data_IF_426561698266
#
_entry.id   IF_426561698266
#
_cell.length_a   1.000
_cell.length_b   1.000
_cell.length_c   1.000
_cell.angle_alpha   90.00
_cell.angle_beta   90.00
_cell.angle_gamma   90.00
#
_symmetry.space_group_name_H-M   'P 1'
#
loop_
_entity.id
_entity.type
_entity.pdbx_description
1 polymer ?
#
# COMPACT_ATOMS: atom_id res chain seq x y z
N UNK A 1 -21.52 9.20 -2.17
CA UNK A 1 -21.95 8.92 -3.26
C UNK A 1 -20.74 9.71 -4.33
N UNK A 2 -21.06 11.56 -3.93
CA UNK A 2 -20.10 11.96 -4.94
C UNK A 2 -19.07 11.91 -4.65
N UNK A 3 -18.58 12.20 -3.02
CA UNK A 3 -16.98 12.30 -2.30
C UNK A 3 -16.34 10.92 -3.25
N UNK A 4 -16.79 9.62 -3.30
CA UNK A 4 -15.91 8.69 -3.62
C UNK A 4 -15.70 8.86 -4.76
N UNK A 5 -16.62 9.48 -6.24
CA UNK A 5 -16.46 9.74 -7.37
C UNK A 5 -15.32 11.15 -7.52
N UNK A 6 -15.65 12.00 -6.41
CA UNK A 6 -14.20 12.75 -6.20
C UNK A 6 -12.90 12.29 -6.02
N UNK A 7 -13.20 11.42 -5.52
CA UNK A 7 -11.84 10.80 -4.96
C UNK A 7 -11.03 9.99 -6.28
N UNK A 8 -11.45 9.39 -6.98
CA UNK A 8 -11.02 8.16 -7.75
C UNK A 8 -10.66 9.51 -9.06
N UNK A 9 -11.11 10.22 -9.09
CA UNK A 9 -10.94 11.45 -10.02
C UNK A 9 -9.50 12.40 -9.69
N UNK A 10 -9.51 12.27 -8.18
CA UNK A 10 -8.76 13.55 -7.40
C UNK A 10 -6.96 12.40 -7.64
N UNK A 11 -7.59 10.72 -7.84
CA UNK A 11 -6.02 9.89 -7.39
C UNK A 11 -5.91 9.77 -8.74
N UNK A 12 -6.52 9.90 -9.53
CA UNK A 12 -5.79 9.67 -11.29
C UNK A 12 -5.21 11.05 -11.75
N UNK A 13 -5.91 12.05 -11.51
CA UNK A 13 -5.20 13.60 -11.91
C UNK A 13 -3.88 13.54 -11.09
N UNK A 14 -3.53 13.03 -9.50
CA UNK A 14 -2.62 12.84 -8.46
C UNK A 14 -1.59 12.09 -8.92
N UNK A 15 -2.13 11.23 -9.25
CA UNK A 15 -0.65 10.31 -10.16
C UNK A 15 0.07 10.54 -11.29
N UNK A 16 -1.24 10.91 -12.51
CA UNK A 16 -0.50 11.81 -13.53
C UNK A 16 0.65 12.84 -13.22
N UNK A 17 0.23 13.99 -12.42
CA UNK A 17 0.95 14.98 -11.91
C UNK A 17 2.21 14.38 -11.04
N UNK A 18 2.15 13.94 -10.39
CA UNK A 18 3.51 13.50 -9.37
C UNK A 18 4.47 12.25 -9.82
N UNK A 19 3.49 11.48 -10.42
CA UNK A 19 4.67 9.85 -11.41
C UNK A 19 4.94 9.80 -12.49
N UNK A 20 3.68 9.77 -13.01
CA UNK A 20 3.80 9.89 -14.78
C UNK A 20 4.52 10.85 -15.60
N UNK A 21 4.10 12.19 -15.01
CA UNK A 21 5.15 13.05 -15.32
C UNK A 21 6.89 13.21 -14.68
N UNK A 22 7.17 12.25 -14.38
CA UNK A 22 8.47 12.01 -14.07
C UNK A 22 9.05 11.21 -15.39
N UNK A 23 8.17 10.58 -16.77
CA UNK A 23 8.62 9.92 -17.66
C UNK A 23 7.34 10.22 -18.69
N UNK A 24 7.49 11.74 -19.63
CA UNK A 24 6.78 12.06 -20.49
C UNK A 24 6.16 11.16 -21.55
N UNK A 25 6.98 10.21 -21.89
CA UNK A 25 6.66 9.13 -22.76
C UNK A 25 6.14 7.98 -22.45
N UNK A 26 5.89 8.16 -20.76
CA UNK A 26 5.28 6.76 -20.24
C UNK A 26 3.91 7.47 -20.19
N UNK A 27 3.10 6.86 -20.56
CA UNK A 27 1.39 6.94 -20.85
C UNK A 27 0.88 5.74 -20.38
N UNK A 28 0.32 5.50 -19.16
CA UNK A 28 -0.85 4.37 -19.31
C UNK A 28 -2.40 4.78 -18.20
N UNK A 29 -3.49 4.49 -18.96
CA UNK A 29 -4.46 4.47 -18.35
C UNK A 29 -4.78 4.22 -16.90
N UNK A 30 -4.44 2.31 -17.17
CA UNK A 30 -4.59 1.96 -15.71
C UNK A 30 -3.59 1.86 -14.20
N UNK A 31 -2.96 2.87 -14.61
CA UNK A 31 -1.80 3.84 -13.55
C UNK A 31 -2.60 4.03 -12.37
N UNK A 32 -3.43 5.02 -12.72
CA UNK A 32 -3.94 5.52 -11.95
C UNK A 32 -5.01 4.82 -10.66
N UNK A 33 -5.12 3.90 -11.39
CA UNK A 33 -6.16 2.96 -10.88
C UNK A 33 -5.00 1.74 -9.92
N UNK A 34 -4.45 1.93 -10.67
CA UNK A 34 -3.28 0.62 -9.49
C UNK A 34 -2.88 1.55 -8.58
N UNK A 35 -2.39 2.51 -8.56
CA UNK A 35 -1.89 3.58 -7.39
C UNK A 35 -2.72 3.90 -6.27
N UNK A 36 -4.16 4.08 -7.10
CA UNK A 36 -5.37 3.92 -6.05
C UNK A 36 -5.62 2.73 -4.60
N UNK A 37 -5.57 1.51 -6.03
CA UNK A 37 -5.58 0.55 -4.99
C UNK A 37 -4.57 0.18 -3.97
N UNK A 38 -3.56 0.32 -4.62
CA UNK A 38 -2.09 0.07 -3.56
C UNK A 38 -2.47 1.49 -2.17
N UNK A 39 -2.93 2.48 -2.74
CA UNK A 39 -3.21 3.37 -1.48
C UNK A 39 -4.40 2.47 -0.55
N UNK A 40 -5.52 2.19 -1.11
CA UNK A 40 -6.67 1.40 -0.63
C UNK A 40 -5.73 0.12 0.24
N UNK A 41 -4.98 -0.94 0.01
CA UNK A 41 -4.57 -2.43 0.37
C UNK A 41 -3.70 -1.29 1.61
N UNK A 42 -2.41 -0.49 1.54
CA UNK A 42 -2.06 0.30 2.39
C UNK A 42 -3.07 0.84 3.46
N UNK A 43 -3.72 1.51 3.14
CA UNK A 43 -4.39 1.81 4.35
C UNK A 43 -5.37 0.16 5.06
N UNK A 44 -5.59 -0.30 4.63
CA UNK A 44 -6.21 -1.30 5.03
C UNK A 44 -4.73 -2.32 6.02
N UNK A 45 -3.98 -2.23 5.66
CA UNK A 45 -2.37 -2.88 6.37
C UNK A 45 -2.46 -2.16 7.60
N UNK A 46 -2.37 -0.50 6.95
CA UNK A 46 -2.12 0.06 8.65
C UNK A 46 -3.24 0.30 9.61
N UNK A 47 -4.26 -0.39 9.01
CA UNK A 47 -5.43 -0.51 10.20
C UNK A 47 -5.16 -1.58 10.81
N UNK A 48 -5.06 -2.62 10.01
CA UNK A 48 -4.66 -4.09 10.65
C UNK A 48 -3.37 -3.96 11.50
N UNK A 49 -2.33 -3.63 11.00
CA UNK A 49 -1.11 -3.55 11.89
C UNK A 49 -1.45 -2.42 13.23
N UNK A 50 -2.11 -1.09 13.20
CA UNK A 50 -2.81 -0.43 14.22
C UNK A 50 -3.68 -0.98 15.07
N UNK A 51 -4.31 -2.10 14.89
CA UNK A 51 -5.08 -2.37 16.06
C UNK A 51 -3.85 -4.21 16.49
N UNK A 52 -3.31 -4.68 15.89
CA UNK A 52 -2.59 -5.78 16.38
C UNK A 52 -1.93 -5.33 17.16
N UNK A 53 -0.53 -4.06 17.00
CA UNK A 53 0.44 -3.88 17.61
C UNK A 53 -0.32 -2.32 18.85
N UNK A 54 -1.32 -2.40 18.75
CA UNK A 54 -2.38 -1.45 20.12
C UNK A 54 -1.35 -1.85 21.58
N UNK A 55 -0.75 -1.49 21.95
CA UNK A 55 -0.39 -1.84 23.59
C UNK A 55 -2.01 -1.62 24.43
N UNK A 56 -2.16 -0.86 23.94
CA UNK A 56 -3.84 -0.29 24.84
C UNK A 56 -4.97 -1.71 24.85
N UNK A 57 -4.74 -2.14 23.57
CA UNK A 57 -5.55 -3.18 23.64
C UNK A 57 -5.63 -4.30 24.56
N UNK A 58 -6.83 -4.25 25.56
CA UNK A 58 -6.69 -5.19 26.89
C UNK A 58 -7.14 -6.45 26.18
N UNK A 59 -7.69 -6.94 25.04
CA UNK A 59 -8.52 -7.73 24.51
C UNK A 59 -7.47 -8.07 23.84
N UNK A 60 -6.43 -9.08 24.64
CA UNK A 60 -5.26 -9.67 23.52
C UNK A 60 -6.38 -11.36 22.43
N UNK A 61 -7.21 -11.31 22.72
CA UNK A 61 -8.14 -12.79 22.29
C UNK A 61 -9.51 -11.58 21.51
N UNK A 62 -9.18 -11.34 20.23
CA UNK A 62 -10.02 -10.46 19.15
C UNK A 62 -10.85 -11.65 18.87
N UNK A 63 -11.92 -11.12 18.47
CA UNK A 63 -13.26 -11.92 17.57
C UNK A 63 -12.49 -12.69 16.50
N UNK A 64 -12.66 -13.78 16.81
CA UNK A 64 -11.65 -14.73 16.10
C UNK A 64 -12.53 -14.30 14.40
N UNK A 65 -13.90 -14.34 14.17
CA UNK A 65 -14.66 -13.73 12.81
C UNK A 65 -14.50 -12.83 12.28
N UNK A 66 -13.89 -11.61 13.72
CA UNK A 66 -13.67 -10.17 12.54
C UNK A 66 -12.10 -10.34 12.14
N UNK A 67 -11.36 -10.91 12.86
CA UNK A 67 -10.08 -10.86 12.38
C UNK A 67 -10.10 -11.93 10.92
N UNK A 68 -10.48 -12.82 10.56
CA UNK A 68 -10.98 -13.68 9.87
C UNK A 68 -11.24 -12.42 8.27
N UNK A 69 -12.24 -11.85 8.42
CA UNK A 69 -13.28 -11.22 7.99
C UNK A 69 -11.99 -9.86 7.51
N UNK A 70 -11.22 -9.46 7.90
CA UNK A 70 -10.64 -8.60 7.88
C UNK A 70 -9.38 -9.14 6.94
N UNK A 71 -8.90 -10.26 7.73
CA UNK A 71 -7.48 -11.15 6.37
C UNK A 71 -8.69 -11.52 4.65
N UNK A 72 -9.54 -11.98 4.58
CA UNK A 72 -10.09 -11.91 3.94
C UNK A 72 -10.50 -10.96 2.82
N UNK A 73 -10.72 -9.35 3.34
CA UNK A 73 -10.61 -8.57 3.12
C UNK A 73 -9.33 -7.85 2.21
N UNK A 74 -8.61 -8.01 3.16
CA UNK A 74 -6.89 -7.94 2.97
C UNK A 74 -6.42 -8.85 1.79
N UNK A 75 -6.99 -9.98 1.59
CA UNK A 75 -6.85 -10.62 0.96
C UNK A 75 -7.50 -10.99 -0.69
N UNK A 76 -8.65 -9.41 -0.54
CA UNK A 76 -9.57 -9.48 -1.81
C UNK A 76 -8.56 -8.17 -2.20
N UNK A 77 -8.34 -7.38 -1.75
CA UNK A 77 -7.17 -6.10 -1.84
C UNK A 77 -6.10 -6.73 -2.67
N UNK A 78 -5.03 -7.91 -1.85
CA UNK A 78 -3.85 -8.51 -2.76
C UNK A 78 -4.15 -9.32 -3.96
N UNK A 79 -5.43 -9.16 -4.34
CA UNK A 79 -5.67 -9.96 -5.68
C UNK A 79 -5.83 -9.49 -6.56
N UNK A 80 -6.72 -7.96 -6.31
CA UNK A 80 -7.20 -6.43 -7.19
C UNK A 80 -5.82 -6.05 -7.33
N UNK A 81 -4.90 -5.78 -6.23
CA UNK A 81 -3.68 -5.18 -6.86
C UNK A 81 -2.77 -5.84 -7.59
N UNK A 82 -2.60 -7.81 -7.41
CA UNK A 82 -2.25 -8.01 -8.28
C UNK A 82 -2.82 -8.37 -9.85
N UNK A 83 -3.91 -8.62 -9.83
CA UNK A 83 -4.23 -7.95 -10.79
C UNK A 83 -4.40 -6.95 -11.83
N UNK A 84 -4.55 -5.74 -11.02
CA UNK A 84 -3.73 -4.61 -11.93
C UNK A 84 -3.13 -4.78 -12.23
N UNK A 85 -1.42 -5.02 -11.47
CA UNK A 85 -0.11 -5.21 -11.77
C UNK A 85 0.28 -5.84 -12.54
N UNK A 86 -0.68 -7.09 -12.65
CA UNK A 86 -0.21 -8.26 -13.82
C UNK A 86 -0.49 -7.66 -15.26
N UNK A 87 -1.82 -6.79 -15.03
CA UNK A 87 -3.08 -6.32 -16.46
C UNK A 87 -1.99 -5.26 -17.19
N UNK A 88 -1.42 -4.37 -16.04
CA UNK A 88 -0.74 -3.52 -16.57
C UNK A 88 0.80 -3.80 -17.56
N UNK A 89 1.22 -4.95 -16.47
CA UNK A 89 2.39 -5.24 -17.29
C UNK A 89 2.38 -5.84 -18.62
N UNK A 90 1.11 -7.18 -18.89
CA UNK A 90 1.02 -7.65 -19.93
C UNK A 90 0.31 -6.81 -20.82
N UNK A 91 -0.17 -5.66 -20.67
CA UNK A 91 -0.77 -4.78 -22.33
C UNK A 91 0.97 -4.21 -22.34
N UNK A 92 1.50 -3.71 -21.34
CA UNK A 92 2.98 -2.89 -21.85
C UNK A 92 3.65 -4.32 -22.42
N UNK A 93 3.69 -5.13 -22.16
CA UNK A 93 4.68 -6.69 -22.71
C UNK A 93 3.67 -6.41 -24.13
N UNK A 94 2.58 -6.99 -24.37
CA UNK A 94 1.97 -7.35 -25.64
C UNK A 94 1.83 -6.65 -26.72
N UNK A 95 1.72 -4.72 -26.30
CA UNK A 95 1.58 -4.17 -27.36
C UNK A 95 3.04 -3.41 -28.42
N UNK A 96 4.02 -4.13 -26.84
CA UNK A 96 5.29 -3.52 -27.98
C UNK A 96 5.63 -2.14 -28.71
N UNK A 97 5.17 -1.37 -27.83
CA UNK A 97 5.02 0.02 -28.26
C UNK A 97 6.36 0.64 -27.75
N UNK A 98 7.40 0.81 -28.25
CA UNK A 98 9.02 0.85 -28.00
C UNK A 98 8.96 2.28 -26.94
N UNK A 99 8.26 3.25 -26.98
CA UNK A 99 8.05 4.35 -26.09
C UNK A 99 7.49 3.94 -24.76
N UNK A 100 6.15 2.95 -24.62
CA UNK A 100 5.75 2.77 -23.58
C UNK A 100 6.30 1.49 -22.99
N UNK A 101 7.27 0.44 -23.54
CA UNK A 101 7.68 -0.40 -22.85
C UNK A 101 8.90 -0.19 -22.33
N UNK A 102 9.63 0.95 -22.70
CA UNK A 102 11.02 1.64 -22.39
C UNK A 102 10.40 1.53 -20.59
N UNK A 103 9.47 1.99 -20.00
CA UNK A 103 9.17 1.82 -18.50
C UNK A 103 9.24 0.50 -17.67
N UNK A 104 9.16 -0.45 -18.47
CA UNK A 104 9.58 -1.47 -18.04
C UNK A 104 10.44 -2.36 -18.18
N UNK A 105 11.33 -2.05 -19.31
CA UNK A 105 12.58 -2.30 -19.97
C UNK A 105 13.76 -1.71 -18.64
N UNK A 106 13.86 -0.83 -18.68
CA UNK A 106 14.85 0.20 -18.27
C UNK A 106 14.72 -0.73 -16.69
N UNK A 107 13.80 -1.33 -16.14
CA UNK A 107 13.64 -2.25 -14.64
C UNK A 107 13.88 -3.12 -15.15
N UNK A 108 13.89 -3.58 -16.00
CA UNK A 108 13.72 -5.10 -16.08
C UNK A 108 15.65 -5.83 -16.29
N UNK A 109 16.21 -4.53 -16.86
CA UNK A 109 17.58 -4.81 -17.33
C UNK A 109 18.67 -3.90 -16.83
N UNK A 110 18.54 -3.30 -16.17
CA UNK A 110 19.11 -2.80 -15.07
C UNK A 110 19.69 -3.25 -13.76
N UNK A 111 20.01 -2.53 -12.52
CA UNK A 111 20.11 -3.09 -11.44
C UNK A 111 19.22 -3.88 -10.62
N UNK A 112 18.10 -2.75 -10.72
CA UNK A 112 16.78 -3.14 -10.54
C UNK A 112 15.45 -4.50 -10.98
N UNK A 113 16.69 -4.97 -11.55
CA UNK A 113 15.96 -5.97 -12.48
C UNK A 113 15.74 -7.28 -11.58
N UNK A 114 16.03 -7.27 -10.36
CA UNK A 114 16.02 -8.35 -9.47
C UNK A 114 14.28 -7.81 -8.32
N UNK A 115 14.05 -6.72 -8.11
CA UNK A 115 12.96 -5.73 -7.29
C UNK A 115 11.58 -6.50 -8.12
N UNK A 116 11.56 -5.93 -9.46
CA UNK A 116 10.46 -6.48 -10.40
C UNK A 116 9.84 -7.82 -9.60
N UNK A 117 10.51 -9.51 -9.44
CA UNK A 117 10.08 -10.46 -9.35
C UNK A 117 9.83 -10.62 -7.77
N UNK A 118 10.96 -9.57 -7.32
CA UNK A 118 10.71 -9.66 -5.29
C UNK A 118 9.50 -9.15 -5.29
N UNK A 119 9.23 -8.08 -5.90
CA UNK A 119 7.24 -6.96 -5.84
C UNK A 119 6.92 -8.38 -6.01
N UNK A 120 6.87 -9.34 -7.01
CA UNK A 120 5.59 -9.84 -7.60
C UNK A 120 5.59 -11.34 -6.42
N UNK A 121 6.92 -11.80 -5.99
CA UNK A 121 6.68 -12.48 -4.57
C UNK A 121 6.39 -12.25 -3.59
N UNK A 122 6.82 -10.79 -2.93
CA UNK A 122 6.55 -10.10 -1.43
C UNK A 122 5.06 -9.71 -2.07
N UNK A 123 4.45 -8.81 -2.86
CA UNK A 123 2.88 -8.42 -3.09
C UNK A 123 1.63 -9.52 -3.26
N UNK A 124 2.13 -10.35 -3.42
CA UNK A 124 1.09 -11.85 -4.30
C UNK A 124 1.39 -13.04 -3.40
N UNK A 125 2.75 -13.93 -4.06
CA UNK A 125 2.68 -14.87 -3.50
C UNK A 125 2.59 -15.38 -2.26
N UNK A 126 3.90 -14.25 -1.07
CA UNK A 126 3.58 -14.67 0.01
C UNK A 126 2.27 -14.46 0.68
N UNK A 127 2.15 -12.96 0.81
CA UNK A 127 0.59 -12.66 1.31
C UNK A 127 -0.71 -13.65 0.77
N UNK A 128 -0.75 -14.48 -0.76
CA UNK A 128 -1.53 -15.47 -1.05
C UNK A 128 -1.61 -16.32 -0.46
N UNK A 129 -0.04 -17.12 -0.30
CA UNK A 129 0.11 -18.55 0.60
C UNK A 129 -0.23 -17.90 2.34
N UNK A 130 0.01 -16.69 2.73
CA UNK A 130 -0.25 -16.71 3.91
C UNK A 130 -2.10 -16.73 4.08
N UNK A 131 -2.28 -15.67 3.92
CA UNK A 131 -3.65 -15.51 3.54
C UNK A 131 -5.32 -16.28 3.34
N UNK A 132 -4.39 -17.92 2.30
CA UNK A 132 -5.18 -18.41 2.71
C UNK A 132 -5.50 -19.85 3.76
N UNK A 133 -4.47 -19.55 4.40
CA UNK A 133 -4.86 -20.02 5.49
C UNK A 133 -5.56 -19.79 6.76
N UNK A 134 -7.15 -20.35 7.04
CA UNK A 134 -7.77 -19.73 8.05
C UNK A 134 -7.36 -19.26 9.54
N UNK A 135 -5.64 -20.36 10.00
CA UNK A 135 -5.41 -20.08 11.12
C UNK A 135 -4.78 -19.40 10.95
N UNK A 136 -4.27 -18.08 10.06
CA UNK A 136 -3.17 -17.34 10.05
C UNK A 136 -4.03 -16.11 10.11
N UNK A 137 -5.33 -16.04 9.50
CA UNK A 137 -6.19 -15.33 9.41
C UNK A 137 -6.61 -15.13 10.89
N UNK A 138 -7.18 -15.89 11.90
CA UNK A 138 -7.85 -15.89 13.26
C UNK A 138 -6.71 -14.94 13.84
N UNK A 139 -4.83 -15.15 13.51
CA UNK A 139 -4.41 -14.79 14.78
C UNK A 139 -3.72 -13.42 14.56
N UNK A 140 -4.18 -12.24 15.24
CA UNK A 140 -4.19 -10.86 15.39
C UNK A 140 -2.58 -10.55 15.33
N UNK A 141 -1.77 -11.18 15.96
CA UNK A 141 -0.51 -10.89 15.68
C UNK A 141 0.56 -11.56 14.10
N UNK A 142 0.02 -13.01 13.90
CA UNK A 142 0.41 -13.11 12.54
C UNK A 142 -0.27 -12.50 11.46
N UNK A 143 -1.68 -11.75 11.55
CA UNK A 143 -2.29 -11.09 10.70
C UNK A 143 -1.28 -9.51 10.52
N UNK A 144 -1.49 -9.34 11.87
CA UNK A 144 -0.36 -7.47 11.79
C UNK A 144 0.88 -7.90 11.16
N UNK A 145 1.74 -8.99 11.90
CA UNK A 145 3.16 -9.05 10.93
C UNK A 145 3.08 -8.69 9.71
N UNK A 146 1.68 -9.35 8.91
CA UNK A 146 1.76 -10.04 7.30
C UNK A 146 1.17 -8.51 6.64
N UNK A 147 0.65 -7.48 7.09
CA UNK A 147 0.14 -6.59 7.04
C UNK A 147 1.47 -5.41 7.05
N UNK A 148 2.28 -5.10 8.00
CA UNK A 148 3.71 -4.44 8.36
C UNK A 148 4.47 -4.73 6.98
N UNK A 149 4.74 -6.37 7.12
CA UNK A 149 5.30 -6.60 5.75
C UNK A 149 4.25 -5.97 4.04
N UNK A 150 3.58 -6.37 4.67
CA UNK A 150 2.75 -5.50 2.74
C UNK A 150 3.10 -3.66 3.09
N UNK A 151 2.81 -3.42 4.05
CA UNK A 151 3.48 -1.62 3.66
C UNK A 151 4.82 -1.68 3.56
N UNK A 152 5.80 -2.29 4.13
CA UNK A 152 6.95 -2.47 3.22
C UNK A 152 7.05 -2.83 1.88
N UNK A 153 6.45 -3.68 1.37
CA UNK A 153 6.19 -4.10 0.37
C UNK A 153 5.83 -3.01 -0.80
N UNK A 154 4.80 -2.64 -0.58
CA UNK A 154 4.01 -1.23 -0.70
C UNK A 154 4.96 0.30 -1.15
N UNK A 155 5.81 0.57 -0.33
CA UNK A 155 7.34 0.92 0.29
C UNK A 155 8.21 0.92 -0.66
N UNK A 156 8.74 -0.27 -1.20
CA UNK A 156 9.23 -0.93 -1.76
C UNK A 156 8.91 -0.39 -3.37
N UNK A 157 7.37 -0.80 -3.79
CA UNK A 157 7.01 -0.80 -5.15
C UNK A 157 6.77 0.86 -5.36
N UNK A 158 6.42 1.65 -4.41
CA UNK A 158 6.91 3.46 -4.75
C UNK A 158 7.49 3.80 -5.14
N UNK A 159 8.78 3.29 -4.10
CA UNK A 159 9.90 3.49 -4.90
C UNK A 159 10.48 3.01 -5.94
N UNK A 160 9.76 1.91 -6.43
CA UNK A 160 10.32 1.28 -7.58
C UNK A 160 9.44 1.97 -8.89
N UNK A 161 8.55 2.47 -8.68
CA UNK A 161 7.66 3.38 -9.41
C UNK A 161 8.07 4.60 -9.75
N UNK A 162 9.04 5.20 -8.91
CA UNK A 162 9.15 6.74 -8.75
C UNK A 162 11.40 6.76 -9.41
N UNK A 163 11.78 5.89 -8.80
CA UNK A 163 12.89 6.22 -8.58
C UNK A 163 13.90 6.01 -10.18
N UNK A 164 13.10 4.97 -10.79
CA UNK A 164 14.13 4.69 -12.27
C UNK A 164 13.60 5.95 -13.23
N UNK A 165 13.10 6.74 -13.34
CA UNK A 165 12.77 8.21 -14.08
C UNK A 165 13.82 9.20 -13.64
N UNK A 166 14.53 8.93 -15.14
CA UNK A 166 15.16 10.15 -15.65
C UNK A 166 16.93 10.42 -15.24
N UNK A 167 17.70 9.51 -14.49
CA UNK A 167 19.00 9.70 -14.11
C UNK A 167 19.73 8.32 -14.84
N UNK A 168 20.94 8.41 -14.80
CA UNK A 168 22.22 7.51 -14.85
C UNK A 168 22.76 7.25 -13.56
N UNK A 169 21.61 7.28 -12.49
CA UNK A 169 22.32 7.28 -11.06
C UNK A 169 22.66 6.05 -10.64
N UNK A 170 24.19 5.86 -10.20
CA UNK A 170 24.40 4.25 -9.92
C UNK A 170 23.62 3.69 -8.68
N UNK A 171 23.33 2.27 -8.23
CA UNK A 171 22.70 2.37 -7.74
C UNK A 171 22.72 2.44 -6.23
N UNK A 172 23.25 3.69 -5.79
CA UNK A 172 23.78 4.47 -4.82
C UNK A 172 23.42 5.58 -4.56
N UNK A 173 22.28 5.95 -5.42
CA UNK A 173 21.27 7.30 -5.14
C UNK A 173 20.84 7.16 -3.77
N UNK A 174 20.83 5.94 -2.99
CA UNK A 174 20.26 5.92 -1.56
C UNK A 174 21.06 6.94 -0.95
N UNK A 175 20.56 8.43 -1.13
CA UNK A 175 20.87 9.48 0.29
C UNK A 175 20.67 9.35 1.65
N UNK A 176 21.32 8.82 2.54
CA UNK A 176 20.89 8.97 3.54
C UNK A 176 19.50 9.87 4.31
N UNK A 177 19.39 10.85 3.43
CA UNK A 177 18.06 11.78 4.05
C UNK A 177 16.72 11.38 3.42
N UNK A 178 16.79 10.27 2.29
CA UNK A 178 15.78 9.37 2.09
C UNK A 178 15.16 8.97 3.55
N UNK A 179 16.15 8.19 4.16
CA UNK A 179 15.48 7.57 5.54
C UNK A 179 14.78 8.02 6.12
N UNK A 180 15.26 9.45 6.57
CA UNK A 180 14.52 10.38 7.46
C UNK A 180 13.01 10.72 6.34
N UNK A 181 13.11 10.97 5.57
CA UNK A 181 11.96 11.08 4.70
C UNK A 181 10.89 9.86 4.42
N UNK A 182 11.70 8.71 4.55
CA UNK A 182 10.65 7.09 4.39
C UNK A 182 10.01 7.55 6.14
N UNK A 183 10.26 7.79 6.81
CA UNK A 183 10.02 7.60 7.79
C UNK A 183 9.50 8.51 9.04
N UNK A 184 9.66 9.57 8.08
CA UNK A 184 8.99 10.76 9.14
C UNK A 184 7.34 10.88 8.07
N UNK A 185 7.39 10.72 7.39
CA UNK A 185 6.14 10.59 6.75
C UNK A 185 5.23 9.31 7.22
N UNK A 186 5.44 8.11 7.23
CA UNK A 186 4.67 7.16 7.94
C UNK A 186 4.64 7.43 9.60
N UNK A 187 5.51 7.97 10.00
CA UNK A 187 5.64 8.47 11.97
C UNK A 187 4.51 9.09 12.07
N UNK A 188 5.13 10.77 10.96
CA UNK A 188 3.53 11.84 11.26
C UNK A 188 2.32 11.08 11.15
N UNK A 189 2.08 10.33 10.09
CA UNK A 189 0.48 9.66 9.70
C UNK A 189 0.06 8.95 10.99
N UNK A 190 1.04 8.14 11.46
CA UNK A 190 0.85 7.45 12.84
C UNK A 190 0.46 8.42 13.89
N UNK A 191 0.97 9.76 14.03
CA UNK A 191 0.53 10.44 15.38
C UNK A 191 -0.20 11.35 15.01
N UNK A 192 -0.30 11.67 14.12
CA UNK A 192 -2.20 12.15 13.36
C UNK A 192 -3.50 11.08 13.84
N UNK A 193 -3.25 10.25 13.65
CA UNK A 193 -4.01 8.72 13.68
C UNK A 193 -4.30 8.62 15.02
N UNK A 194 -3.01 8.33 15.55
CA UNK A 194 -2.84 8.11 17.18
C UNK A 194 -3.98 9.80 17.85
N UNK A 195 -3.40 10.61 17.61
CA UNK A 195 -4.03 12.50 18.02
C UNK A 195 -5.81 11.90 17.36
N UNK A 196 -6.21 11.32 16.65
CA UNK A 196 -7.11 11.78 15.97
C UNK A 196 -8.13 10.75 17.06
N UNK A 197 -7.84 9.51 17.07
CA UNK A 197 -8.11 8.63 18.01
C UNK A 197 -8.31 8.95 19.42
N UNK A 198 -7.31 9.61 19.95
CA UNK A 198 -7.14 9.85 21.28
C UNK A 198 -8.67 11.34 21.48
N UNK A 199 -8.40 12.19 20.28
CA UNK A 199 -9.38 13.49 20.51
C UNK A 199 -11.24 12.33 20.74
N UNK A 200 -11.26 11.09 19.58
CA UNK A 200 -12.49 10.66 19.64
C UNK A 200 -12.75 10.05 20.87
N UNK A 201 -11.79 8.99 21.67
CA UNK A 201 -12.03 8.91 22.93
C UNK A 201 -12.41 9.43 23.74
N UNK A 202 -12.13 10.70 24.00
CA UNK A 202 -12.42 12.10 25.07
C UNK A 202 -13.48 12.03 24.75
N UNK A 203 -14.07 12.55 23.45
CA UNK A 203 -15.27 13.00 23.18
C UNK A 203 -16.57 11.79 23.54
N UNK A 204 -16.06 10.52 23.73
CA UNK A 204 -16.83 9.52 23.82
C UNK A 204 -17.08 9.38 24.98
N UNK A 205 -16.23 9.78 25.85
CA UNK A 205 -16.27 9.54 27.76
C UNK A 205 -17.38 11.28 28.11
N UNK A 206 -17.20 11.95 27.42
CA UNK A 206 -17.39 13.16 27.60
C UNK A 206 -19.21 13.23 27.76
N UNK A 207 -19.55 12.30 25.86
CA UNK A 207 -20.80 12.12 25.94
C UNK A 207 -21.80 11.36 26.86
N UNK A 208 -20.89 10.21 27.39
CA UNK A 208 -21.40 9.03 28.44
C UNK A 208 -21.60 9.81 30.01
N UNK A 209 -20.86 10.55 30.37
CA UNK A 209 -20.83 11.57 31.05
C UNK A 209 -22.07 12.84 31.43
N UNK A 210 -22.48 13.51 30.14
CA UNK A 210 -23.64 14.08 30.14
C UNK A 210 -24.79 12.88 30.27
N UNK A 211 -25.43 12.10 31.02
CA UNK A 211 -26.96 11.48 30.84
C UNK A 211 -28.17 12.82 29.76
N UNK A 212 -28.45 11.65 29.01
CA UNK A 212 -29.91 12.49 28.21
C UNK A 212 -30.85 13.28 29.00
N UNK A 213 -31.15 14.26 28.98
CA UNK A 213 -31.99 14.73 29.83
C UNK A 213 -33.43 14.47 29.19
#
# INVERSE_FOLDING_TARGET
>A
GLGLIAILISVTWADMDWIMSLDPFFTSTLFGALVGVGALLAAMAAAIAGYAFNPRNENRNPDSKLMNDLGNLLLAFVMIWAYFSLSQFLIMWSGDLPQEAAFYQRRLMNSWSWITPALALGGFFIPLACLLSQDFKRDALKLGLLALFLLGVRLVELAWMVLPGGHKTPLVGFHWSLLPALFAIPGSYLLAMEALVRRDARQTEKNLLIPDE
#
